data_IF_831756277543
#
_entry.id   IF_831756277543
#
_cell.length_a   1.000
_cell.length_b   1.000
_cell.length_c   1.000
_cell.angle_alpha   90.00
_cell.angle_beta   90.00
_cell.angle_gamma   90.00
#
_symmetry.space_group_name_H-M   'P 1'
#
loop_
_entity.id
_entity.type
_entity.pdbx_description
1 polymer ?
#
# COMPACT_ATOMS: atom_id res chain seq x y z
N UNK A 1 0.39 -18.25 4.21
CA UNK A 1 1.16 -16.51 3.83
C UNK A 1 1.69 -16.20 2.37
N UNK A 2 1.41 -15.55 1.60
CA UNK A 2 2.25 -14.52 0.80
C UNK A 2 3.30 -13.89 1.17
N UNK A 3 4.82 -14.24 0.36
CA UNK A 3 5.44 -13.07 0.46
C UNK A 3 5.56 -11.64 -0.27
N UNK A 4 6.31 -10.68 -0.09
CA UNK A 4 5.65 -9.39 -0.71
C UNK A 4 5.97 -9.58 -2.35
N UNK A 5 6.60 -10.22 -2.39
CA UNK A 5 7.02 -10.65 -4.33
C UNK A 5 5.90 -11.47 -4.76
N UNK A 6 4.98 -12.69 -4.30
CA UNK A 6 4.01 -12.93 -4.16
C UNK A 6 2.32 -12.47 -4.49
N UNK A 7 2.72 -11.54 -2.88
CA UNK A 7 1.01 -10.55 -2.95
C UNK A 7 1.40 -9.83 -4.46
N UNK A 8 2.52 -8.78 -4.95
CA UNK A 8 2.38 -7.94 -5.44
C UNK A 8 1.65 -9.11 -6.74
N UNK A 9 2.58 -9.81 -7.30
CA UNK A 9 2.19 -10.71 -8.95
C UNK A 9 0.31 -11.53 -8.33
N UNK A 10 0.21 -11.67 -6.96
CA UNK A 10 -1.52 -11.87 -7.25
C UNK A 10 -2.37 -10.38 -7.23
N UNK A 11 -1.99 -9.63 -6.69
CA UNK A 11 -2.47 -8.11 -6.95
C UNK A 11 -2.74 -8.33 -8.28
N UNK A 12 -1.35 -8.03 -9.39
CA UNK A 12 -1.07 -7.76 -10.92
C UNK A 12 -2.61 -9.26 -11.15
N UNK A 13 -2.52 -9.79 -10.79
CA UNK A 13 -3.50 -11.28 -11.45
C UNK A 13 -5.06 -10.46 -11.20
N UNK A 14 -5.42 -9.92 -10.07
CA UNK A 14 -6.64 -9.05 -9.69
C UNK A 14 -7.35 -8.20 -10.54
N UNK A 15 -6.45 -7.11 -11.16
CA UNK A 15 -6.67 -5.90 -11.75
C UNK A 15 -6.62 -6.05 -12.99
N UNK A 16 -5.87 -7.55 -13.77
CA UNK A 16 -5.46 -7.31 -15.90
C UNK A 16 -6.43 -6.96 -15.90
N UNK A 17 -7.61 -7.24 -15.53
CA UNK A 17 -8.94 -7.04 -16.26
C UNK A 17 -9.76 -5.74 -15.77
N UNK A 18 -9.48 -5.16 -15.04
CA UNK A 18 -10.11 -3.92 -14.41
C UNK A 18 -9.48 -2.42 -14.82
N UNK A 19 -10.46 -1.72 -15.21
CA UNK A 19 -9.92 -0.39 -15.61
C UNK A 19 -9.56 0.54 -13.94
N UNK A 20 -8.80 0.86 -13.92
CA UNK A 20 -8.39 1.65 -12.73
C UNK A 20 -8.31 3.20 -12.81
N UNK A 21 -8.62 3.74 -11.71
CA UNK A 21 -8.45 5.08 -11.59
C UNK A 21 -7.28 5.51 -11.54
N UNK A 22 -6.26 6.15 -12.33
CA UNK A 22 -5.02 7.21 -12.18
C UNK A 22 -5.45 7.68 -10.88
N UNK A 23 -3.89 7.18 -10.01
CA UNK A 23 -3.15 8.23 -9.10
C UNK A 23 -2.26 8.79 -9.51
N UNK A 24 -1.87 10.22 -9.78
CA UNK A 24 -1.04 11.08 -9.95
C UNK A 24 0.21 11.10 -8.72
N UNK A 25 -0.08 10.53 -7.87
CA UNK A 25 0.78 10.69 -6.50
C UNK A 25 0.31 9.72 -5.33
N UNK A 26 0.80 8.59 -5.95
CA UNK A 26 -0.11 7.53 -5.06
C UNK A 26 0.95 6.99 -3.73
N UNK A 27 1.97 7.94 -3.33
CA UNK A 27 2.93 7.69 -2.09
C UNK A 27 2.37 8.74 -1.53
N UNK A 28 1.78 9.96 -1.68
CA UNK A 28 1.36 10.86 -0.39
C UNK A 28 -0.48 10.59 -0.28
N UNK A 29 -0.81 10.28 -1.60
CA UNK A 29 -2.39 9.69 -1.42
C UNK A 29 -2.32 8.77 -0.32
N UNK A 30 -1.74 7.43 -0.03
CA UNK A 30 -1.93 6.78 0.57
C UNK A 30 -1.56 6.98 2.01
N UNK A 31 -0.54 7.85 2.52
CA UNK A 31 0.05 8.72 3.43
C UNK A 31 -1.55 9.17 4.29
N UNK A 32 -1.90 10.22 3.21
CA UNK A 32 -3.30 10.80 3.68
C UNK A 32 -4.75 10.21 3.76
N UNK A 33 -4.92 9.16 3.07
CA UNK A 33 -5.92 8.05 3.41
C UNK A 33 -5.31 7.56 4.34
N UNK A 34 -4.34 6.99 5.11
CA UNK A 34 -4.03 5.85 6.63
C UNK A 34 -4.31 7.34 7.65
N UNK A 35 -3.78 8.48 7.59
CA UNK A 35 -4.03 9.42 8.35
C UNK A 35 -5.39 9.74 8.79
N UNK A 36 -6.22 10.18 7.19
CA UNK A 36 -7.75 10.22 7.80
C UNK A 36 -8.46 8.71 8.16
N UNK A 37 -8.04 7.79 8.47
CA UNK A 37 -8.82 6.31 8.59
C UNK A 37 -7.73 5.82 9.67
N UNK A 38 -6.95 6.00 10.45
CA UNK A 38 -5.76 5.18 10.49
C UNK A 38 -6.15 3.95 11.55
N UNK A 39 -7.60 3.74 12.03
CA UNK A 39 -8.13 2.47 12.90
C UNK A 39 -8.74 1.69 12.31
N UNK A 40 -8.59 1.60 10.65
CA UNK A 40 -9.64 0.97 9.65
C UNK A 40 -8.60 -0.09 9.19
N UNK A 41 -8.83 -1.43 8.90
CA UNK A 41 -8.20 -2.47 8.62
C UNK A 41 -7.68 -2.27 7.11
N UNK A 42 -8.18 -1.69 6.09
CA UNK A 42 -7.67 -1.06 5.16
C UNK A 42 -6.31 -0.27 5.28
N UNK A 43 -6.34 0.67 6.16
CA UNK A 43 -5.50 1.92 6.10
C UNK A 43 -4.51 0.73 6.65
N UNK A 44 -4.57 -0.39 7.73
CA UNK A 44 -3.17 -0.92 9.03
C UNK A 44 -2.58 -2.35 7.53
N UNK A 45 -3.31 -2.86 6.23
CA UNK A 45 -2.96 -3.43 5.19
C UNK A 45 -2.46 -1.94 4.49
N UNK A 46 -2.62 -1.27 4.06
CA UNK A 46 -2.03 0.08 3.40
C UNK A 46 -0.26 0.30 4.03
N UNK A 47 -0.04 0.50 5.00
CA UNK A 47 0.64 0.78 5.83
C UNK A 47 1.57 -0.58 5.86
N UNK A 48 1.43 -1.94 6.03
CA UNK A 48 2.15 -2.56 5.76
C UNK A 48 2.88 -3.02 4.39
N UNK A 49 2.01 -3.03 3.08
CA UNK A 49 2.55 -2.54 1.88
C UNK A 49 3.57 -1.42 1.63
N UNK A 50 2.91 -0.17 2.52
CA UNK A 50 4.09 0.73 2.35
C UNK A 50 5.79 -0.20 2.69
N UNK A 51 5.51 -0.75 4.14
CA UNK A 51 6.55 -1.20 5.08
C UNK A 51 7.35 -2.15 3.76
N UNK A 52 6.30 -2.81 3.28
CA UNK A 52 6.90 -3.95 2.33
C UNK A 52 7.43 -3.64 1.37
N UNK A 53 7.38 -2.35 0.19
CA UNK A 53 7.79 -2.23 -0.64
C UNK A 53 9.06 -1.52 -0.15
N UNK A 54 9.26 -0.92 1.24
CA UNK A 54 10.22 0.11 1.63
C UNK A 54 11.58 -0.89 2.31
N UNK A 55 11.27 -1.96 2.42
CA UNK A 55 11.72 -3.00 3.43
C UNK A 55 12.18 -4.23 2.83
N UNK A 56 11.67 -4.29 1.53
CA UNK A 56 11.27 -6.22 1.49
C UNK A 56 10.89 -7.02 2.01
N UNK A 57 10.16 -6.87 3.32
CA UNK A 57 9.31 -7.48 4.25
C UNK A 57 8.23 -7.18 4.69
N UNK A 58 7.43 -8.46 5.25
CA UNK A 58 6.07 -8.62 5.03
C UNK A 58 5.73 -10.16 4.78
N UNK A 59 4.05 -10.60 5.33
CA UNK A 59 3.72 -11.31 4.93
C UNK A 59 2.30 -11.18 4.50
N UNK A 60 1.59 -11.75 3.74
CA UNK A 60 0.64 -11.50 2.99
C UNK A 60 -0.56 -12.39 3.34
N UNK A 61 -1.64 -12.40 3.75
CA UNK A 61 -2.97 -13.50 3.53
C UNK A 61 -3.00 -13.07 2.02
N UNK A 62 -3.59 -14.02 1.08
CA UNK A 62 -4.55 -14.04 0.15
C UNK A 62 -5.96 -13.46 0.23
N UNK A 63 -6.31 -13.87 0.99
CA UNK A 63 -7.93 -13.23 1.70
C UNK A 63 -7.99 -11.55 1.50
N UNK A 64 -6.47 -10.97 2.67
CA UNK A 64 -6.52 -9.38 2.17
C UNK A 64 -6.84 -8.81 1.11
N UNK A 65 -5.99 -9.35 -0.26
CA UNK A 65 -6.42 -8.94 -1.89
C UNK A 65 -7.92 -8.97 -1.82
N UNK A 66 -8.56 -10.20 -1.52
CA UNK A 66 -9.73 -10.11 -1.76
C UNK A 66 -10.81 -8.92 -1.28
N UNK A 67 -10.54 -8.82 0.34
CA UNK A 67 -10.54 -7.27 0.88
C UNK A 67 -10.78 -6.15 0.32
N UNK A 68 -10.06 -5.80 -0.65
CA UNK A 68 -9.63 -4.85 -1.22
C UNK A 68 -10.58 -3.59 -2.24
N UNK A 69 -10.97 -2.83 -1.96
CA UNK A 69 -11.68 -2.51 -2.98
C UNK A 69 -11.01 -1.79 -4.55
N UNK A 70 -12.08 -1.50 -5.31
CA UNK A 70 -11.38 -0.93 -6.66
C UNK A 70 -10.61 -0.12 -6.49
N UNK A 71 -10.73 1.25 -5.57
CA UNK A 71 -9.64 2.00 -5.18
C UNK A 71 -8.46 1.66 -4.56
N UNK A 72 -8.97 1.33 -3.41
CA UNK A 72 -7.90 0.59 -3.16
C UNK A 72 -6.85 -0.28 -3.69
N UNK A 73 -7.65 -1.16 -4.94
CA UNK A 73 -6.36 -2.45 -5.35
C UNK A 73 -5.91 -1.34 -6.40
N UNK A 74 -6.26 -0.33 -7.01
CA UNK A 74 -5.65 0.62 -7.88
C UNK A 74 -4.74 1.36 -7.05
N UNK A 75 -4.90 2.16 -5.60
CA UNK A 75 -3.31 2.63 -5.05
C UNK A 75 -2.58 1.59 -5.22
N UNK A 76 -2.65 0.83 -4.17
CA UNK A 76 -2.15 -0.25 -4.47
C UNK A 76 -1.05 -0.81 -5.65
N UNK A 77 -1.46 -1.14 -6.46
CA UNK A 77 -0.91 -1.15 -7.87
C UNK A 77 0.03 0.18 -8.75
N UNK A 78 -0.72 1.33 -8.24
CA UNK A 78 -0.12 2.48 -8.03
C UNK A 78 1.31 2.99 -7.67
N UNK A 79 1.39 2.42 -6.63
CA UNK A 79 2.55 2.35 -5.78
C UNK A 79 3.42 1.42 -5.71
N UNK A 80 3.17 0.00 -6.19
CA UNK A 80 3.95 -0.83 -6.74
C UNK A 80 4.92 -0.39 -8.14
N UNK A 81 3.79 -0.11 -8.79
CA UNK A 81 4.88 0.80 -10.45
C UNK A 81 5.53 2.50 -10.05
N UNK A 82 4.81 2.79 -9.12
CA UNK A 82 6.04 3.71 -9.02
C UNK A 82 7.27 3.49 -7.93
N UNK A 83 7.13 2.39 -6.93
CA UNK A 83 8.28 2.01 -6.60
C UNK A 83 9.09 1.23 -7.74
N UNK A 84 8.36 0.51 -8.50
CA UNK A 84 9.22 -0.37 -9.48
C UNK A 84 9.88 0.70 -10.42
N UNK A 85 9.61 1.67 -10.79
CA UNK A 85 9.69 2.40 -11.75
C UNK A 85 11.07 3.76 -11.10
N UNK A 86 10.77 3.74 -9.56
CA UNK A 86 11.93 4.42 -9.21
C UNK A 86 11.81 6.00 -8.98
N UNK A 87 10.10 6.54 -9.50
CA UNK A 87 10.16 7.54 -9.39
C UNK A 87 10.15 8.45 -8.32
N UNK A 88 10.42 7.59 -6.97
CA UNK A 88 10.33 8.37 -5.88
C UNK A 88 11.90 7.89 -5.18
N UNK A 89 12.25 9.03 -4.37
CA UNK A 89 13.73 8.38 -3.54
C UNK A 89 13.19 7.87 -2.50
N UNK A 90 14.26 6.88 -2.27
CA UNK A 90 14.29 6.06 -1.15
C UNK A 90 14.04 7.04 0.14
N UNK A 91 13.94 8.12 0.67
CA UNK A 91 14.06 8.58 1.75
C UNK A 91 12.37 8.70 2.12
N UNK A 92 11.76 9.63 0.48
CA UNK A 92 10.26 9.66 0.39
C UNK A 92 9.01 8.44 0.94
N UNK A 93 10.15 7.00 0.47
CA UNK A 93 9.49 6.10 0.79
C UNK A 93 9.51 5.85 2.14
N UNK A 94 10.77 6.08 3.10
CA UNK A 94 10.71 6.05 4.39
C UNK A 94 10.21 6.98 5.20
N UNK A 95 9.98 8.18 4.83
CA UNK A 95 8.96 8.88 5.50
C UNK A 95 7.62 8.78 5.45
N UNK A 96 7.36 8.10 4.37
CA UNK A 96 6.01 7.70 4.32
C UNK A 96 5.40 6.90 4.93
N UNK A 97 6.34 5.78 5.18
CA UNK A 97 5.85 4.48 6.15
C UNK A 97 6.08 4.72 7.80
N UNK A 98 7.58 6.45 8.12
CA UNK A 98 7.02 6.31 9.41
C UNK A 98 6.15 7.59 9.75
N UNK A 99 5.05 8.29 8.46
CA UNK A 99 4.12 9.06 8.61
C UNK A 99 2.81 7.92 8.84
N UNK A 100 3.12 6.97 8.22
CA UNK A 100 1.64 5.94 8.23
C UNK A 100 1.39 5.18 9.36
N UNK A 101 2.59 4.52 10.03
CA UNK A 101 2.64 4.01 11.48
C UNK A 101 2.80 5.14 12.98
N UNK A 102 3.06 6.26 12.43
CA UNK A 102 2.57 7.56 13.30
C UNK A 102 1.30 7.76 13.45
N UNK A 103 0.57 7.68 12.28
CA UNK A 103 -1.12 7.75 12.63
C UNK A 103 -1.29 6.63 12.88
N UNK A 104 -1.32 5.71 12.95
CA UNK A 104 -1.70 4.06 13.42
C UNK A 104 -1.27 4.47 14.78
N UNK A 105 -0.47 4.56 15.52
CA UNK A 105 0.02 4.51 16.95
C UNK A 105 -0.89 5.64 17.43
N UNK A 106 -0.92 6.91 16.79
CA UNK A 106 -2.11 7.56 17.43
C UNK A 106 -3.27 7.91 17.40
N UNK A 107 -3.89 6.61 16.88
CA UNK A 107 -5.24 6.17 16.79
C UNK A 107 -5.51 5.02 17.91
N UNK A 108 -4.17 4.27 17.89
CA UNK A 108 -4.57 3.33 18.95
C UNK A 108 -4.09 3.52 20.32
N UNK A 109 -4.40 4.69 20.58
CA UNK A 109 -4.27 5.12 21.90
C UNK A 109 -5.46 5.76 22.81
#
# INVERSE_FOLDING_TARGET
>A
MLSAIQFQEEVRRVIRFRSQPVVENPLAEAVKKIEQNPAYTQSRLLTRILTALTYKRGEFRRAEIASLDSEMLAMVITLMDAYASGTSAREEWVRAVDAAEAAQVGAGG
#
